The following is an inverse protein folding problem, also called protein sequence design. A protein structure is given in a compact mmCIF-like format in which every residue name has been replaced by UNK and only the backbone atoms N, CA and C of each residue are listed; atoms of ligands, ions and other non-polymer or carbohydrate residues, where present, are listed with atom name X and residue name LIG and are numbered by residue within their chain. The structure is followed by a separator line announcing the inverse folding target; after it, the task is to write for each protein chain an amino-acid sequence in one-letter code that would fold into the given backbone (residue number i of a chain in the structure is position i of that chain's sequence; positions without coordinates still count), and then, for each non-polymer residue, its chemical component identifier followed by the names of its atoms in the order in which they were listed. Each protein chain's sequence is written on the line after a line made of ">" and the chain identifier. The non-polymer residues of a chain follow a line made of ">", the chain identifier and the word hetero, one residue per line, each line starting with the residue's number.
data_IF_735121705433
#
_entry.id   IF_735121705433
#
_cell.length_a   1.000
_cell.length_b   1.000
_cell.length_c   1.000
_cell.angle_alpha   90.00
_cell.angle_beta   90.00
_cell.angle_gamma   90.00
#
_symmetry.space_group_name_H-M   'P 1'
#
loop_
_entity.id
_entity.type
_entity.pdbx_description
1 polymer ?
#
# COMPACT_ATOMS: atom_id res chain seq x y z
N UNK A 1 -20.34 -1.26 -42.71
CA UNK A 1 -19.61 -0.37 -42.15
C UNK A 1 -18.45 -0.91 -42.52
N UNK A 2 -17.10 0.13 -42.64
CA UNK A 2 -16.06 -0.82 -43.07
C UNK A 2 -14.86 -1.11 -41.89
N UNK A 3 -15.18 -2.35 -41.34
CA UNK A 3 -13.74 -2.37 -39.82
C UNK A 3 -12.52 -2.19 -40.70
N UNK A 4 -11.79 -0.64 -40.28
CA UNK A 4 -10.75 -0.66 -40.37
C UNK A 4 -10.16 -1.69 -39.55
N UNK A 5 -9.52 -2.20 -40.14
CA UNK A 5 -8.30 -3.41 -39.06
C UNK A 5 -7.57 -2.48 -37.95
N UNK A 6 -8.08 -2.21 -37.13
CA UNK A 6 -7.51 -0.98 -36.01
C UNK A 6 -6.45 -2.38 -35.77
N UNK A 7 -5.37 -2.29 -35.57
CA UNK A 7 -4.19 -3.52 -34.81
C UNK A 7 -3.85 -2.21 -33.37
N UNK A 8 -4.92 -2.66 -32.39
CA UNK A 8 -4.80 -2.63 -30.81
C UNK A 8 -4.12 -2.90 -30.11
N UNK A 9 -3.27 -3.85 -31.05
CA UNK A 9 -1.88 -4.57 -30.35
C UNK A 9 -0.69 -3.47 -29.20
N UNK A 10 -0.42 -2.31 -29.96
CA UNK A 10 0.24 -1.29 -30.03
C UNK A 10 -0.05 -0.98 -28.72
N UNK A 11 -1.39 -1.00 -28.24
CA UNK A 11 -2.13 -0.06 -27.18
C UNK A 11 -2.06 -1.27 -25.57
N UNK A 12 -1.23 -2.28 -25.75
CA UNK A 12 -1.51 -3.26 -24.66
C UNK A 12 -0.43 -2.62 -23.29
N UNK A 13 -0.66 -2.61 -22.66
CA UNK A 13 0.60 -2.41 -21.56
C UNK A 13 1.01 -3.56 -21.11
N UNK A 14 2.31 -4.10 -21.07
CA UNK A 14 2.97 -5.12 -20.79
C UNK A 14 2.80 -5.69 -19.55
N UNK A 15 2.02 -5.35 -18.24
CA UNK A 15 1.75 -5.59 -17.48
C UNK A 15 0.62 -6.62 -17.80
N UNK A 16 -0.49 -5.96 -18.21
CA UNK A 16 -1.85 -6.46 -18.80
C UNK A 16 -2.13 -8.14 -18.89
N UNK A 17 -2.85 -8.90 -18.18
CA UNK A 17 -3.20 -10.25 -18.25
C UNK A 17 -3.62 -10.11 -19.70
N UNK A 18 -3.67 -11.51 -20.42
CA UNK A 18 -4.38 -11.83 -21.31
C UNK A 18 -5.83 -11.67 -21.31
N UNK A 19 -6.34 -11.90 -19.99
CA UNK A 19 -8.14 -11.92 -19.90
C UNK A 19 -8.54 -10.61 -19.85
N UNK A 20 -7.38 -9.42 -18.75
CA UNK A 20 -7.36 -8.30 -19.28
C UNK A 20 -7.26 -7.80 -20.45
N UNK A 21 -6.28 -7.91 -21.17
CA UNK A 21 -6.54 -7.31 -22.27
C UNK A 21 -7.42 -7.62 -23.42
N UNK A 22 -7.82 -9.16 -23.41
CA UNK A 22 -8.73 -9.41 -24.26
C UNK A 22 -9.72 -8.48 -24.02
N UNK A 23 -10.54 -8.47 -22.76
CA UNK A 23 -11.50 -7.53 -22.69
C UNK A 23 -11.43 -5.91 -22.74
N UNK A 24 -10.33 -5.34 -22.19
CA UNK A 24 -10.14 -4.02 -22.86
C UNK A 24 -10.08 -3.64 -23.90
N UNK A 25 -9.28 -4.69 -25.05
CA UNK A 25 -9.26 -4.61 -26.30
C UNK A 25 -10.66 -4.79 -27.03
N UNK A 26 -11.59 -4.97 -26.78
CA UNK A 26 -13.13 -5.43 -26.63
C UNK A 26 -13.61 -4.24 -26.59
N UNK A 27 -13.60 -3.31 -25.37
CA UNK A 27 -14.17 -2.48 -25.05
C UNK A 27 -13.57 -1.00 -25.81
N UNK A 28 -12.15 -1.09 -26.34
CA UNK A 28 -11.88 -0.02 -27.37
C UNK A 28 -12.45 -0.57 -28.71
N UNK A 29 -12.51 -1.36 -29.14
CA UNK A 29 -12.69 -2.00 -30.72
C UNK A 29 -14.79 -1.03 -30.65
N UNK A 30 -15.15 -1.35 -29.35
CA UNK A 30 -16.92 -1.49 -29.49
C UNK A 30 -16.75 0.00 -29.28
N UNK A 31 -15.99 0.93 -28.75
CA UNK A 31 -16.17 2.28 -28.93
C UNK A 31 -15.37 3.21 -30.04
N UNK A 32 -14.62 2.73 -31.17
CA UNK A 32 -13.43 3.28 -31.59
C UNK A 32 -14.12 4.36 -32.60
N UNK A 33 -13.79 5.58 -32.94
CA UNK A 33 -14.43 6.77 -33.12
C UNK A 33 -15.53 7.38 -32.82
N UNK A 34 -15.97 6.86 -31.48
CA UNK A 34 -17.43 7.52 -31.07
C UNK A 34 -17.03 8.32 -30.16
N UNK A 35 -15.47 8.79 -29.44
CA UNK A 35 -15.40 9.34 -28.46
C UNK A 35 -13.70 9.86 -29.07
N UNK A 36 -12.94 10.53 -28.86
CA UNK A 36 -11.62 10.97 -28.92
C UNK A 36 -10.81 10.14 -28.43
N UNK A 37 -9.61 9.68 -29.60
CA UNK A 37 -8.59 8.78 -28.62
C UNK A 37 -8.26 8.71 -27.00
N UNK A 38 -7.51 9.81 -26.55
CA UNK A 38 -7.40 10.08 -25.58
C UNK A 38 -8.32 10.10 -24.42
N UNK A 39 -9.80 10.31 -24.59
CA UNK A 39 -10.90 10.03 -24.06
C UNK A 39 -10.70 8.33 -24.30
N UNK A 40 -11.21 7.99 -25.18
CA UNK A 40 -11.15 6.10 -24.87
C UNK A 40 -9.96 5.35 -24.34
N UNK A 41 -9.14 6.19 -24.09
CA UNK A 41 -8.38 5.21 -23.44
C UNK A 41 -7.78 5.22 -22.09
N UNK A 42 -8.80 7.18 -21.85
CA UNK A 42 -8.30 7.01 -20.53
C UNK A 42 -10.00 6.35 -19.56
N UNK A 43 -11.33 6.19 -19.96
CA UNK A 43 -12.53 5.36 -20.00
C UNK A 43 -12.12 3.91 -19.98
N UNK A 44 -11.13 3.34 -21.03
CA UNK A 44 -10.98 1.77 -20.77
C UNK A 44 -10.14 1.90 -19.69
N UNK A 45 -9.56 2.31 -19.10
CA UNK A 45 -8.91 2.65 -17.88
C UNK A 45 -9.41 2.71 -16.58
N UNK A 46 -10.26 3.44 -16.52
CA UNK A 46 -11.59 3.67 -15.96
C UNK A 46 -12.52 2.04 -15.59
N UNK A 47 -12.76 1.79 -17.14
CA UNK A 47 -13.37 0.38 -16.87
C UNK A 47 -12.67 -0.52 -16.37
N UNK A 48 -11.75 -1.04 -16.81
CA UNK A 48 -10.46 -2.52 -16.32
C UNK A 48 -10.40 -1.87 -14.79
N UNK A 49 -10.01 -0.79 -14.23
CA UNK A 49 -10.17 -0.47 -12.92
C UNK A 49 -11.30 -0.88 -12.15
N UNK A 50 -12.77 -0.24 -12.52
CA UNK A 50 -13.89 -0.57 -11.92
C UNK A 50 -13.68 -2.18 -12.13
N UNK A 51 -13.40 -2.48 -13.29
CA UNK A 51 -14.39 -4.07 -12.80
C UNK A 51 -13.34 -5.24 -12.48
N UNK A 52 -11.82 -4.73 -12.57
CA UNK A 52 -10.68 -5.36 -12.12
C UNK A 52 -10.33 -5.40 -9.90
N UNK A 53 -10.47 -4.25 -10.06
CA UNK A 53 -10.02 -3.32 -8.50
C UNK A 53 -10.87 -3.16 -7.98
N UNK A 54 -12.42 -3.10 -8.33
CA UNK A 54 -13.87 -2.51 -7.82
C UNK A 54 -13.37 -0.79 -7.31
N UNK A 55 -12.68 -0.13 -8.12
CA UNK A 55 -12.60 0.95 -8.15
C UNK A 55 -13.75 1.91 -8.19
N UNK A 56 -14.03 2.95 -7.08
CA UNK A 56 -14.95 3.94 -7.45
C UNK A 56 -14.33 5.63 -8.27
N UNK A 57 -14.78 6.13 -8.90
CA UNK A 57 -14.73 7.30 -9.84
C UNK A 57 -16.37 8.13 -9.79
N UNK A 58 -16.43 9.38 -9.74
CA UNK A 58 -17.05 10.30 -9.79
C UNK A 58 -18.66 9.78 -10.53
N UNK A 59 -19.98 9.37 -9.88
CA UNK A 59 -21.17 8.68 -10.10
C UNK A 59 -20.97 9.07 -12.12
N UNK A 60 -20.63 10.06 -12.20
CA UNK A 60 -21.19 10.52 -14.14
C UNK A 60 -20.47 9.99 -15.17
N UNK A 61 -19.05 9.22 -14.80
CA UNK A 61 -17.83 8.64 -15.05
C UNK A 61 -18.29 7.28 -15.37
N UNK A 62 -18.79 7.07 -14.00
CA UNK A 62 -18.88 5.41 -13.92
C UNK A 62 -20.03 4.90 -14.61
N UNK A 63 -21.17 5.96 -14.53
CA UNK A 63 -22.46 5.28 -15.71
C UNK A 63 -21.95 5.96 -17.22
N UNK A 64 -21.22 6.37 -17.30
CA UNK A 64 -20.86 6.67 -18.70
C UNK A 64 -19.96 5.90 -19.44
N UNK A 65 -18.81 5.40 -18.17
CA UNK A 65 -18.31 4.12 -18.45
C UNK A 65 -19.20 2.43 -18.67
N UNK A 66 -20.27 2.19 -17.77
CA UNK A 66 -21.09 0.80 -18.08
C UNK A 66 -22.01 1.58 -19.11
N UNK A 67 -22.47 2.31 -19.64
CA UNK A 67 -22.67 2.49 -21.03
C UNK A 67 -22.36 2.48 -22.05
N UNK A 68 -21.00 2.61 -22.01
CA UNK A 68 -20.45 2.47 -22.88
C UNK A 68 -19.78 0.77 -23.00
N UNK A 69 -19.64 0.40 -21.80
CA UNK A 69 -19.21 -1.10 -21.99
C UNK A 69 -20.22 -2.29 -22.05
N UNK A 70 -21.59 -2.46 -22.29
CA UNK A 70 -22.92 -2.78 -22.70
C UNK A 70 -22.68 -4.23 -21.75
N UNK A 71 -22.60 -5.29 -22.37
CA UNK A 71 -22.51 -6.52 -22.53
C UNK A 71 -21.01 -6.74 -21.50
N UNK A 72 -19.78 -5.95 -22.35
CA UNK A 72 -18.29 -6.62 -21.63
C UNK A 72 -18.31 -6.44 -20.38
N UNK A 73 -19.46 -6.51 -19.10
CA UNK A 73 -19.09 -6.24 -17.84
C UNK A 73 -19.25 -7.67 -17.34
N UNK A 74 -20.46 -8.31 -18.27
CA UNK A 74 -21.00 -10.04 -18.26
C UNK A 74 -19.44 -10.74 -18.73
N UNK A 75 -18.95 -9.97 -19.79
CA UNK A 75 -18.14 -11.21 -20.19
C UNK A 75 -16.60 -10.95 -19.45
N UNK A 76 -17.07 -10.09 -19.05
CA UNK A 76 -15.38 -10.11 -17.75
C UNK A 76 -16.14 -10.72 -16.40
N UNK A 77 -16.88 -11.06 -16.15
CA UNK A 77 -17.10 -11.62 -15.01
C UNK A 77 -17.54 -13.41 -15.26
N UNK A 78 -18.18 -13.12 -16.22
CA UNK A 78 -18.55 -14.85 -16.66
C UNK A 78 -17.53 -16.15 -16.89
N UNK A 79 -16.18 -15.75 -17.05
CA UNK A 79 -14.99 -16.69 -16.86
C UNK A 79 -14.97 -16.93 -15.44
N UNK A 80 -14.60 -15.68 -14.82
CA UNK A 80 -14.32 -15.70 -13.29
C UNK A 80 -15.29 -16.44 -12.30
N UNK A 81 -16.56 -16.39 -12.44
CA UNK A 81 -17.90 -16.75 -12.02
C UNK A 81 -17.84 -18.75 -12.17
N UNK A 82 -17.50 -18.49 -13.15
CA UNK A 82 -17.61 -20.17 -13.75
C UNK A 82 -16.06 -21.15 -13.18
N UNK A 83 -15.39 -20.06 -12.86
CA UNK A 83 -13.71 -20.86 -12.43
C UNK A 83 -14.35 -20.98 -10.80
N UNK A 84 -14.68 -19.34 -10.02
CA UNK A 84 -15.32 -19.69 -9.38
C UNK A 84 -16.00 -20.56 -8.27
N UNK A 85 -16.87 -21.02 -9.86
CA UNK A 85 -17.73 -22.45 -8.86
C UNK A 85 -17.48 -23.85 -9.13
N UNK A 86 -16.22 -23.79 -10.03
CA UNK A 86 -15.54 -24.72 -10.24
C UNK A 86 -14.83 -24.97 -8.64
N UNK A 87 -13.94 -24.44 -8.25
CA UNK A 87 -12.94 -24.56 -7.29
C UNK A 87 -13.34 -24.10 -5.81
N UNK A 88 -14.69 -23.30 -5.47
CA UNK A 88 -15.55 -22.77 -4.18
C UNK A 88 -16.25 -24.11 -4.14
N UNK A 89 -16.15 -25.37 -3.25
CA UNK A 89 -17.49 -26.05 -3.18
C UNK A 89 -19.10 -25.38 -3.12
N UNK A 90 -19.54 -25.91 -3.59
CA UNK A 90 -21.07 -25.44 -4.29
C UNK A 90 -21.85 -25.76 -2.77
N UNK A 91 -21.94 -24.87 -1.76
CA UNK A 91 -22.18 -24.37 -0.67
C UNK A 91 -23.93 -24.91 -0.50
N UNK A 92 -24.39 -25.77 -0.14
CA UNK A 92 -25.59 -26.42 -0.20
C UNK A 92 -26.45 -25.26 0.24
N UNK A 93 -27.20 -24.27 -0.23
CA UNK A 93 -28.19 -23.47 0.12
C UNK A 93 -29.31 -24.18 0.22
N UNK A 94 -30.20 -24.59 1.44
CA UNK A 94 -31.25 -25.23 1.68
C UNK A 94 -32.67 -24.48 0.74
N UNK A 95 -32.73 -25.30 -0.15
CA UNK A 95 -34.09 -24.83 -0.90
C UNK A 95 -34.96 -25.42 -0.77
N UNK A 96 -35.28 -24.63 0.75
CA UNK A 96 -36.77 -24.66 1.40
C UNK A 96 -37.25 -22.82 1.46
N UNK A 97 -37.66 -22.18 1.00
CA UNK A 97 -38.25 -20.92 0.46
C UNK A 97 -39.13 -21.11 -0.65
N UNK A 98 -40.05 -22.11 -0.35
CA UNK A 98 -41.01 -22.51 -1.54
C UNK A 98 -42.17 -21.20 -0.97
N UNK A 99 -42.92 -19.99 -1.46
CA UNK A 99 -43.71 -19.44 -0.68
C UNK A 99 -44.69 -20.31 -0.93
N UNK A 100 -45.20 -20.55 0.13
CA UNK A 100 -46.31 -20.59 0.98
C UNK A 100 -46.66 -19.97 1.68
N UNK A 101 -47.91 -18.85 1.13
CA UNK A 101 -48.90 -18.67 2.12
C UNK A 101 -49.15 -18.68 3.01
N UNK A 102 -49.37 -17.37 4.20
CA UNK A 102 -49.20 -17.59 5.58
C UNK A 102 -50.83 -18.39 5.92
N UNK A 103 -51.00 -19.01 6.85
CA UNK A 103 -51.78 -18.55 7.68
C UNK A 103 -50.83 -18.92 9.43
N UNK A 104 -51.01 -17.81 10.04
CA UNK A 104 -51.72 -17.45 11.71
C UNK A 104 -51.30 -18.22 12.95
N UNK A 105 -50.14 -17.80 13.38
CA UNK A 105 -50.29 -17.86 15.24
C UNK A 105 -49.74 -19.33 15.40
N UNK A 106 -48.88 -19.70 16.26
CA UNK A 106 -48.39 -20.65 16.97
C UNK A 106 -47.39 -19.85 18.34
N UNK A 107 -47.12 -18.83 18.98
CA UNK A 107 -45.85 -18.60 20.07
C UNK A 107 -45.37 -20.19 20.16
N UNK A 108 -43.77 -19.65 19.79
CA UNK A 108 -43.00 -21.22 19.86
C UNK A 108 -41.56 -20.69 19.91
N UNK A 109 -41.33 -20.25 21.32
CA UNK A 109 -39.60 -19.82 21.91
C UNK A 109 -38.95 -20.59 21.10
N UNK A 110 -38.34 -20.26 20.03
CA UNK A 110 -36.48 -20.50 19.57
C UNK A 110 -35.31 -19.64 19.50
N UNK A 111 -35.27 -19.25 20.44
CA UNK A 111 -33.77 -18.24 20.89
C UNK A 111 -32.73 -19.33 21.05
N UNK A 112 -32.35 -20.21 20.56
CA UNK A 112 -31.02 -21.34 20.53
C UNK A 112 -30.47 -21.65 19.14
N UNK A 113 -31.08 -21.64 17.90
CA UNK A 113 -30.58 -21.65 16.81
C UNK A 113 -29.43 -20.47 15.88
N UNK A 114 -29.40 -19.45 16.47
CA UNK A 114 -28.73 -18.28 15.92
C UNK A 114 -27.02 -18.62 16.13
N UNK A 115 -26.54 -18.74 17.44
CA UNK A 115 -25.69 -18.79 17.94
C UNK A 115 -24.53 -20.15 17.22
N UNK A 116 -25.20 -21.04 17.09
CA UNK A 116 -24.53 -22.43 16.81
C UNK A 116 -24.10 -21.92 15.25
N UNK A 117 -24.60 -21.94 14.35
CA UNK A 117 -24.68 -21.28 12.83
C UNK A 117 -23.23 -19.99 12.70
N UNK A 118 -23.50 -19.47 13.97
CA UNK A 118 -22.43 -18.51 13.91
C UNK A 118 -21.11 -18.30 14.27
N UNK A 119 -20.87 -19.49 15.54
CA UNK A 119 -19.68 -19.93 15.58
C UNK A 119 -19.33 -20.59 14.97
N UNK A 120 -19.65 -21.56 14.07
CA UNK A 120 -19.03 -22.78 13.25
C UNK A 120 -18.66 -22.02 11.43
N UNK A 121 -19.71 -21.29 11.42
CA UNK A 121 -19.05 -19.93 10.34
C UNK A 121 -17.86 -19.14 10.67
N UNK A 122 -17.92 -18.69 11.79
CA UNK A 122 -16.39 -18.10 12.45
C UNK A 122 -15.15 -18.86 12.34
N UNK A 123 -15.42 -19.64 12.63
CA UNK A 123 -14.28 -20.49 12.92
C UNK A 123 -13.89 -21.03 11.45
N UNK A 124 -14.51 -21.59 10.19
CA UNK A 124 -14.58 -22.00 9.09
C UNK A 124 -13.67 -20.58 8.03
N UNK A 125 -14.05 -19.34 8.66
CA UNK A 125 -13.34 -18.33 8.22
C UNK A 125 -11.70 -18.64 8.31
N UNK A 126 -11.89 -18.32 9.75
CA UNK A 126 -10.13 -18.04 10.26
C UNK A 126 -9.67 -19.22 9.74
N UNK A 127 -10.29 -20.82 9.42
CA UNK A 127 -9.29 -21.80 9.25
C UNK A 127 -8.51 -21.69 7.56
N UNK A 128 -9.82 -21.29 6.91
CA UNK A 128 -9.75 -20.81 5.37
C UNK A 128 -8.30 -20.02 5.75
N UNK A 129 -8.48 -18.87 5.97
CA UNK A 129 -7.51 -17.61 6.07
C UNK A 129 -6.40 -17.98 6.51
N UNK A 130 -6.35 -18.56 7.81
CA UNK A 130 -4.76 -19.94 8.05
C UNK A 130 -3.92 -20.16 6.60
N UNK A 131 -4.91 -21.22 6.30
CA UNK A 131 -4.39 -22.36 5.46
C UNK A 131 -4.05 -21.16 3.90
N UNK A 132 -4.70 -20.06 3.46
CA UNK A 132 -4.12 -18.70 3.14
C UNK A 132 -2.38 -18.11 2.78
N UNK A 133 -2.67 -18.02 4.42
CA UNK A 133 -0.89 -17.90 4.64
C UNK A 133 -0.15 -18.98 4.65
N UNK A 134 -0.58 -20.05 4.89
CA UNK A 134 0.55 -21.09 5.05
C UNK A 134 0.76 -21.42 3.58
N UNK A 135 -0.08 -20.99 2.40
CA UNK A 135 0.20 -21.09 0.94
C UNK A 135 1.16 -20.01 0.63
N UNK A 136 0.72 -18.85 0.76
CA UNK A 136 1.71 -17.55 0.27
C UNK A 136 2.89 -17.95 0.58
N UNK A 137 3.38 -17.78 2.35
CA UNK A 137 4.54 -18.50 2.83
C UNK A 137 5.40 -19.65 1.79
N UNK A 138 4.66 -21.16 1.78
CA UNK A 138 5.29 -21.84 0.84
C UNK A 138 5.63 -21.38 -0.79
N UNK A 139 4.64 -20.82 -1.38
CA UNK A 139 4.62 -19.98 -2.36
C UNK A 139 6.01 -18.99 -2.86
N UNK A 140 5.93 -18.57 -1.73
CA UNK A 140 7.18 -17.54 -1.52
C UNK A 140 8.50 -17.67 -1.10
N UNK A 141 8.59 -19.06 -0.92
CA UNK A 141 10.30 -19.66 -0.45
C UNK A 141 10.22 -20.44 -2.04
N UNK A 142 9.35 -20.74 -2.95
CA UNK A 142 10.45 -21.15 -3.95
C UNK A 142 10.24 -20.25 -5.06
N UNK A 143 9.41 -18.86 -4.98
CA UNK A 143 9.37 -17.89 -5.90
C UNK A 143 10.98 -17.38 -6.06
N UNK A 144 10.97 -17.28 -7.39
CA UNK A 144 11.77 -16.61 -7.79
C UNK A 144 12.36 -15.19 -7.30
N UNK A 145 13.49 -14.43 -6.80
CA UNK A 145 13.51 -12.96 -6.54
C UNK A 145 13.44 -12.42 -7.87
N UNK A 146 12.16 -11.81 -7.87
CA UNK A 146 11.53 -10.34 -8.74
C UNK A 146 11.85 -9.39 -7.92
N UNK A 147 12.73 -8.28 -9.15
CA UNK A 147 13.44 -6.81 -8.51
C UNK A 147 12.63 -5.96 -8.30
N UNK A 148 10.92 -6.27 -8.63
CA UNK A 148 9.74 -5.69 -8.46
C UNK A 148 8.92 -5.92 -7.61
N UNK A 149 8.75 -5.43 -6.45
CA UNK A 149 7.94 -5.61 -5.17
C UNK A 149 6.67 -5.84 -5.44
N UNK A 150 5.75 -5.17 -6.24
CA UNK A 150 4.37 -5.25 -7.18
C UNK A 150 4.63 -5.95 -7.43
N UNK A 151 5.27 -6.81 -8.44
CA UNK A 151 4.96 -7.69 -9.64
C UNK A 151 5.60 -8.77 -8.59
N UNK A 152 6.08 -9.03 -7.81
CA UNK A 152 6.71 -10.46 -6.78
C UNK A 152 4.94 -10.69 -6.06
N UNK A 153 4.55 -9.72 -5.56
CA UNK A 153 3.46 -10.13 -4.69
C UNK A 153 2.62 -10.12 -5.73
N UNK A 154 2.37 -10.13 -6.83
CA UNK A 154 0.92 -9.54 -7.46
C UNK A 154 1.09 -11.33 -8.33
N UNK A 155 2.42 -11.83 -8.30
CA UNK A 155 2.51 -13.19 -9.17
C UNK A 155 2.25 -13.84 -8.02
N UNK A 156 2.80 -13.97 -6.72
CA UNK A 156 2.53 -14.51 -5.44
C UNK A 156 0.88 -14.89 -5.35
N UNK A 157 -0.01 -14.11 -5.69
CA UNK A 157 -1.45 -13.87 -4.94
C UNK A 157 -2.10 -14.47 -6.11
N UNK A 158 -1.69 -14.43 -7.52
CA UNK A 158 -2.28 -14.95 -8.29
C UNK A 158 -1.76 -16.56 -8.64
N UNK A 159 -0.53 -17.00 -7.61
CA UNK A 159 -0.26 -18.12 -7.89
C UNK A 159 -1.46 -19.04 -6.41
N UNK A 160 -1.75 -18.10 -5.90
CA UNK A 160 -2.63 -18.68 -4.52
C UNK A 160 -3.73 -18.33 -4.78
N UNK A 161 -4.35 -17.14 -6.01
CA UNK A 161 -6.00 -17.39 -6.37
C UNK A 161 -6.22 -16.35 -5.28
N UNK A 162 -5.22 -15.66 -4.72
CA UNK A 162 -6.00 -14.53 -3.86
C UNK A 162 -5.89 -13.35 -4.62
N UNK A 163 -6.85 -12.88 -3.57
CA UNK A 163 -6.85 -10.79 -4.40
C UNK A 163 -6.15 -10.34 -2.96
N UNK A 164 -5.01 -8.79 -3.30
CA UNK A 164 -4.27 -8.11 -2.64
C UNK A 164 -4.55 -6.55 -3.34
N UNK A 165 -4.47 -5.43 -2.06
CA UNK A 165 -4.56 -4.63 -2.40
C UNK A 165 -4.10 -3.23 -1.53
N UNK A 166 -3.99 -2.02 -2.04
CA UNK A 166 -3.63 -0.93 -0.77
C UNK A 166 -4.87 -0.29 -0.45
N UNK A 167 -4.94 0.37 0.56
CA UNK A 167 -6.06 1.55 0.88
C UNK A 167 -5.11 2.63 1.68
N UNK A 168 -5.02 3.74 0.64
CA UNK A 168 -3.98 5.03 0.34
C UNK A 168 -5.04 5.72 1.32
N UNK A 169 -4.38 6.16 2.47
CA UNK A 169 -4.87 7.80 3.11
C UNK A 169 -3.94 9.10 2.95
N UNK A 170 -3.77 10.08 3.78
CA UNK A 170 -3.04 11.03 2.86
C UNK A 170 -1.27 10.27 3.71
N UNK A 171 -1.45 9.89 5.01
CA UNK A 171 0.13 9.47 5.31
C UNK A 171 -0.11 8.10 5.85
N UNK A 172 -0.90 7.35 5.38
CA UNK A 172 -0.50 5.90 5.41
C UNK A 172 -0.94 5.00 4.49
N UNK A 173 -0.20 4.09 4.19
CA UNK A 173 -0.65 3.12 2.98
C UNK A 173 -0.88 1.62 3.74
N UNK A 174 -1.93 1.02 3.81
CA UNK A 174 -2.25 -0.30 4.62
C UNK A 174 -2.45 -1.01 2.94
N UNK A 175 -1.96 -2.27 3.23
CA UNK A 175 -1.71 -3.39 2.80
C UNK A 175 -2.32 -4.52 3.02
N UNK A 176 -3.69 -4.80 2.20
CA UNK A 176 -4.43 -6.19 2.49
C UNK A 176 -4.38 -7.07 1.50
N UNK A 177 -4.34 -8.22 2.02
CA UNK A 177 -4.47 -9.60 1.32
C UNK A 177 -5.55 -10.37 1.65
N UNK A 178 -6.92 -10.03 0.51
CA UNK A 178 -8.39 -10.90 0.85
C UNK A 178 -8.95 -9.73 1.55
N UNK A 179 -9.48 -10.19 3.13
CA UNK A 179 -10.09 -9.67 4.07
C UNK A 179 -9.08 -9.30 5.27
N UNK A 180 -7.87 -9.32 5.06
CA UNK A 180 -6.79 -9.44 5.96
C UNK A 180 -6.03 -8.13 5.82
N UNK A 181 -5.48 -7.77 6.76
CA UNK A 181 -4.50 -6.34 6.70
C UNK A 181 -3.03 -6.92 7.28
N UNK A 182 -2.54 -6.48 6.20
CA UNK A 182 -1.03 -7.71 6.83
C UNK A 182 0.11 -6.20 7.67
N UNK A 183 0.29 -5.15 7.48
CA UNK A 183 0.07 -3.84 7.63
C UNK A 183 -0.43 -2.76 7.40
N UNK A 184 -0.09 -1.87 8.42
CA UNK A 184 -0.14 -0.21 8.14
C UNK A 184 1.55 0.53 8.08
N UNK A 185 1.71 1.30 6.96
CA UNK A 185 3.04 1.78 7.15
C UNK A 185 2.51 3.79 6.81
N UNK A 186 3.31 4.48 7.32
CA UNK A 186 3.64 5.49 6.72
C UNK A 186 4.08 5.72 5.71
N UNK A 187 3.25 6.84 4.82
CA UNK A 187 4.46 7.39 3.07
C UNK A 187 3.95 8.12 3.09
N UNK A 188 4.52 8.79 2.69
CA UNK A 188 5.21 10.39 1.77
C UNK A 188 4.85 10.34 0.33
N UNK A 189 4.63 11.54 -0.39
CA UNK A 189 5.02 11.63 -1.71
C UNK A 189 4.24 10.70 -2.82
N UNK A 190 5.11 10.08 -3.60
CA UNK A 190 4.27 9.24 -4.59
C UNK A 190 3.86 7.93 -4.29
N UNK A 191 2.47 8.12 -4.47
CA UNK A 191 1.88 6.62 -4.08
C UNK A 191 2.58 5.38 -4.68
N UNK A 192 2.81 5.45 -5.86
CA UNK A 192 3.55 4.33 -6.15
C UNK A 192 4.63 3.82 -5.56
N UNK A 193 5.58 4.66 -4.89
CA UNK A 193 6.87 4.27 -4.15
C UNK A 193 6.37 3.71 -2.85
N UNK A 194 5.10 4.80 -1.95
CA UNK A 194 4.18 4.33 -1.06
C UNK A 194 3.61 2.43 -0.86
N UNK A 195 3.25 1.92 -2.37
CA UNK A 195 2.89 0.75 -2.50
C UNK A 195 3.98 -0.11 -2.60
N UNK A 196 4.61 0.39 -3.35
CA UNK A 196 6.12 -0.65 -3.67
C UNK A 196 6.70 -1.30 -2.07
N UNK A 197 6.95 -0.36 -1.67
CA UNK A 197 7.54 -0.51 0.11
C UNK A 197 6.46 -1.12 0.49
N UNK A 198 5.10 -1.18 0.75
CA UNK A 198 4.26 -2.08 1.23
C UNK A 198 4.27 -2.99 0.46
N UNK A 199 4.34 -3.63 -0.43
CA UNK A 199 4.48 -4.91 -1.37
C UNK A 199 5.64 -5.80 -0.81
N UNK A 200 6.88 -4.97 -0.75
CA UNK A 200 7.98 -5.33 -0.32
C UNK A 200 8.14 -6.02 1.37
N UNK A 201 7.35 -4.91 2.30
CA UNK A 201 7.07 -5.33 3.80
C UNK A 201 6.02 -6.64 3.67
N UNK A 202 5.36 -6.54 3.01
CA UNK A 202 4.52 -7.55 2.92
C UNK A 202 4.84 -8.59 2.43
N UNK A 203 5.76 -8.96 1.30
CA UNK A 203 6.39 -10.30 1.55
C UNK A 203 7.60 -10.64 2.17
N UNK A 204 8.09 -9.60 3.04
CA UNK A 204 9.21 -10.02 4.70
C UNK A 204 7.87 -10.34 5.60
N UNK A 205 7.11 -9.56 5.87
CA UNK A 205 5.98 -10.43 6.42
C UNK A 205 5.34 -11.41 6.68
N UNK A 206 5.13 -12.39 5.39
CA UNK A 206 4.55 -13.59 4.96
C UNK A 206 5.62 -14.67 4.80
N UNK A 207 7.20 -14.38 5.06
CA UNK A 207 8.00 -14.94 5.14
C UNK A 207 8.58 -14.99 6.82
N UNK A 208 7.93 -14.54 7.30
CA UNK A 208 7.67 -14.74 8.87
C UNK A 208 7.66 -15.99 9.24
N UNK A 209 8.17 -17.25 10.82
CA UNK A 209 7.61 -18.19 11.01
C UNK A 209 6.35 -18.28 11.51
N UNK A 210 6.32 -17.57 12.28
CA UNK A 210 4.72 -16.95 13.25
C UNK A 210 3.88 -16.33 13.09
N UNK A 211 2.74 -16.66 12.40
CA UNK A 211 1.37 -15.95 12.28
C UNK A 211 0.11 -16.06 13.85
N UNK A 212 -0.30 -15.40 13.64
CA UNK A 212 -1.75 -14.85 14.24
C UNK A 212 -2.77 -14.41 13.38
N UNK A 213 -3.88 -14.83 13.51
CA UNK A 213 -5.40 -13.84 13.19
C UNK A 213 -5.82 -13.29 14.32
N UNK A 214 -6.36 -11.64 14.35
CA UNK A 214 -6.70 -11.26 15.06
C UNK A 214 -8.11 -10.63 14.63
N UNK A 215 -9.89 -10.91 15.01
CA UNK A 215 -10.64 -10.17 14.26
C UNK A 215 -10.47 -8.75 14.53
N UNK A 216 -10.96 -7.99 13.61
CA UNK A 216 -11.03 -6.84 13.98
C UNK A 216 -12.64 -6.00 14.41
N UNK A 217 -11.88 -5.91 15.48
CA UNK A 217 -13.78 -5.71 16.62
C UNK A 217 -13.62 -3.74 16.58
N UNK A 218 -13.87 -3.79 15.56
CA UNK A 218 -14.25 -1.66 15.35
C UNK A 218 -14.38 -1.46 13.51
N UNK A 219 -14.40 -0.03 13.12
CA UNK A 219 -14.69 0.27 12.19
C UNK A 219 -13.66 -0.57 10.77
N UNK A 220 -14.13 -0.98 10.02
CA UNK A 220 -14.11 -2.03 9.33
C UNK A 220 -12.67 -0.89 8.35
N UNK A 221 -11.68 -1.46 8.17
CA UNK A 221 -10.81 -0.76 7.40
C UNK A 221 -11.49 -1.60 5.89
N UNK A 222 -12.22 -0.40 4.83
CA UNK A 222 -12.28 -1.31 4.02
C UNK A 222 -13.23 -2.58 4.25
N UNK A 223 -12.90 -3.87 4.21
CA UNK A 223 -13.80 -5.19 4.02
C UNK A 223 -12.82 -6.08 4.78
N UNK A 224 -12.12 -5.03 5.54
CA UNK A 224 -11.07 -6.42 6.44
C UNK A 224 -11.66 -6.69 7.49
N UNK A 225 -11.50 -7.97 7.89
CA UNK A 225 -12.32 -9.16 8.89
C UNK A 225 -11.00 -8.96 9.93
N UNK A 226 -10.05 -9.25 9.34
CA UNK A 226 -8.35 -10.05 10.60
C UNK A 226 -7.59 -9.07 10.00
N UNK A 227 -6.38 -8.85 11.51
CA UNK A 227 -5.33 -8.59 10.93
C UNK A 227 -4.25 -9.46 11.31
N UNK A 228 -3.59 -9.44 10.49
CA UNK A 228 -2.11 -10.03 10.46
C UNK A 228 -1.27 -9.92 11.57
N UNK A 229 -0.72 -11.02 12.92
CA UNK A 229 0.25 -10.37 13.67
C UNK A 229 1.40 -11.49 13.24
N UNK A 230 2.01 -10.88 13.39
CA UNK A 230 3.61 -11.99 12.98
C UNK A 230 4.93 -11.48 13.90
N UNK A 231 5.17 -13.19 13.96
CA UNK A 231 6.39 -13.06 15.31
C UNK A 231 7.67 -13.89 14.12
N UNK A 232 9.25 -13.21 14.67
CA UNK A 232 10.39 -12.93 13.76
C UNK A 232 10.82 -14.84 14.18
N UNK A 233 10.39 -15.09 15.59
CA UNK A 233 10.66 -16.45 15.75
C UNK A 233 8.88 -17.54 16.35
N UNK A 234 8.64 -18.20 16.57
CA UNK A 234 7.75 -18.98 16.73
C UNK A 234 7.33 -18.65 18.35
N UNK A 235 8.25 -18.16 19.33
CA UNK A 235 8.36 -17.93 20.91
C UNK A 235 7.75 -16.65 20.68
N UNK A 236 8.30 -15.58 19.54
CA UNK A 236 8.28 -14.41 19.88
C UNK A 236 7.22 -13.50 19.98
N UNK A 237 7.48 -12.29 20.69
CA UNK A 237 6.09 -11.23 20.64
C UNK A 237 5.33 -11.02 19.37
N UNK A 238 4.34 -11.22 18.96
CA UNK A 238 3.61 -11.21 17.99
C UNK A 238 3.33 -9.26 17.16
N UNK A 239 3.92 -9.38 16.57
CA UNK A 239 3.85 -7.63 16.18
C UNK A 239 2.52 -7.19 14.97
N UNK A 240 1.70 -6.41 15.72
CA UNK A 240 0.25 -5.92 14.99
C UNK A 240 0.87 -5.32 13.61
N UNK A 241 -0.03 -5.23 12.46
CA UNK A 241 0.37 -4.66 11.30
C UNK A 241 0.76 -3.24 11.63
N UNK A 242 0.49 -2.12 12.77
CA UNK A 242 1.17 -0.92 12.95
C UNK A 242 2.30 -1.14 13.50
N UNK A 243 3.24 -2.22 13.95
CA UNK A 243 4.32 -2.00 14.28
C UNK A 243 6.07 -1.82 12.78
N UNK A 244 4.74 -1.71 11.73
CA UNK A 244 5.48 -1.67 10.41
C UNK A 244 5.21 0.08 9.46
N UNK A 245 4.65 0.58 11.25
CA UNK A 245 4.60 2.17 10.85
C UNK A 245 5.17 2.98 10.13
N UNK A 246 6.69 2.59 10.66
CA UNK A 246 7.73 3.32 10.30
C UNK A 246 8.90 2.45 9.21
N UNK A 247 8.05 1.36 8.68
CA UNK A 247 9.21 0.79 8.19
C UNK A 247 9.71 0.95 6.78
N UNK A 248 8.36 1.87 5.96
CA UNK A 248 8.32 2.13 4.45
C UNK A 248 9.32 3.68 4.61
N UNK A 249 9.47 4.13 5.42
CA UNK A 249 10.38 5.76 5.88
C UNK A 249 11.63 5.36 6.17
N UNK A 250 11.77 4.16 6.89
CA UNK A 250 13.03 3.73 7.20
C UNK A 250 13.85 3.11 6.03
N UNK A 251 12.84 2.38 5.32
CA UNK A 251 13.10 2.37 3.69
C UNK A 251 13.68 3.32 3.00
N UNK A 252 13.01 4.49 2.89
CA UNK A 252 13.47 6.06 1.95
C UNK A 252 14.62 5.99 2.72
N UNK A 253 14.78 6.50 3.69
CA UNK A 253 16.00 7.25 4.95
C UNK A 253 17.20 6.22 4.35
N UNK A 254 17.20 4.94 4.66
CA UNK A 254 18.36 3.90 4.10
C UNK A 254 18.65 4.16 3.00
N UNK A 255 17.37 4.38 1.28
CA UNK A 255 18.05 4.42 0.39
C UNK A 255 18.72 5.40 0.10
N UNK A 256 18.48 6.87 0.58
CA UNK A 256 19.12 8.17 0.62
C UNK A 256 20.56 7.94 1.59
N UNK A 257 20.54 7.31 2.34
CA UNK A 257 22.22 7.40 3.22
C UNK A 257 22.96 6.40 2.03
N UNK A 258 22.38 5.18 1.30
CA UNK A 258 23.06 4.74 0.54
C UNK A 258 23.85 5.37 -0.89
N UNK A 259 22.69 6.59 -0.99
CA UNK A 259 22.94 7.20 -2.05
C UNK A 259 24.36 8.30 -1.66
N UNK A 260 24.42 8.95 -0.80
CA UNK A 260 25.13 9.77 -0.08
C UNK A 260 26.33 9.05 -0.06
N UNK A 261 26.69 7.83 0.47
CA UNK A 261 28.08 6.50 0.75
C UNK A 261 27.97 6.51 -0.45
N UNK A 262 27.67 6.58 -1.95
CA UNK A 262 28.20 6.17 -3.08
C UNK A 262 28.90 7.58 -4.01
N UNK A 263 28.54 8.40 -3.39
CA UNK A 263 29.14 10.34 -3.43
C UNK A 263 30.37 10.62 -3.10
N UNK A 264 31.09 11.04 -4.29
CA UNK A 264 32.49 11.79 -2.91
C UNK A 264 32.23 12.70 -2.08
N UNK A 265 32.80 12.99 -1.07
CA UNK A 265 32.87 13.67 0.12
C UNK A 265 32.94 15.21 -0.37
N UNK A 266 33.42 15.64 -1.22
CA UNK A 266 33.80 16.72 -1.51
C UNK A 266 32.80 17.29 -2.14
N UNK A 267 31.90 16.46 -3.16
CA UNK A 267 30.97 16.60 -3.75
C UNK A 267 29.89 17.62 -3.12
N UNK A 268 28.99 16.76 -1.96
CA UNK A 268 28.35 16.98 -0.87
C UNK A 268 28.83 18.46 -0.28
N UNK A 269 30.07 18.71 0.22
CA UNK A 269 30.43 19.52 0.88
C UNK A 269 30.10 20.79 0.11
N UNK A 270 30.99 20.89 -1.07
CA UNK A 270 30.90 21.87 -1.75
C UNK A 270 29.32 22.77 -1.63
N UNK A 271 28.57 21.62 -1.78
CA UNK A 271 26.98 22.20 -1.90
C UNK A 271 25.79 21.54 -1.51
N UNK A 272 26.22 21.53 -0.05
CA UNK A 272 24.99 20.82 0.91
C UNK A 272 24.09 20.81 0.23
N UNK A 273 22.95 21.61 0.50
CA UNK A 273 21.39 21.71 -0.08
C UNK A 273 21.63 21.21 -1.69
N UNK A 274 22.29 21.81 -2.82
CA UNK A 274 21.79 21.05 -4.00
C UNK A 274 21.96 19.60 -4.21
N UNK A 275 23.06 19.06 -3.29
CA UNK A 275 23.25 17.66 -3.45
C UNK A 275 22.21 17.16 -2.81
N UNK A 276 21.83 17.34 -1.26
CA UNK A 276 20.91 16.90 -0.66
C UNK A 276 19.03 17.42 -1.83
N UNK A 277 18.93 17.70 -2.11
CA UNK A 277 17.68 18.37 -2.55
C UNK A 277 17.88 17.53 -4.60
N UNK A 278 18.99 17.25 -4.98
CA UNK A 278 18.91 16.48 -5.91
C UNK A 278 18.48 14.84 -5.79
N UNK A 279 19.14 14.10 -4.49
CA UNK A 279 19.28 13.39 -4.13
C UNK A 279 17.53 12.94 -3.73
N UNK A 280 17.43 13.80 -2.52
CA UNK A 280 15.77 13.45 -2.37
C UNK A 280 14.97 13.88 -3.56
N UNK A 281 15.13 14.50 -4.64
CA UNK A 281 14.49 14.32 -5.99
C UNK A 281 13.95 13.19 -6.39
N UNK A 282 15.22 12.39 -6.77
CA UNK A 282 15.27 11.18 -7.16
C UNK A 282 14.68 9.92 -6.33
N UNK A 283 14.39 10.25 -5.16
CA UNK A 283 13.76 9.36 -3.74
C UNK A 283 12.31 9.66 -4.03
N UNK A 284 11.68 11.01 -4.54
CA UNK A 284 10.33 11.77 -4.75
C UNK A 284 10.32 12.12 -3.09
N UNK A 285 11.38 12.41 -2.38
CA UNK A 285 11.21 13.01 -0.89
C UNK A 285 11.40 14.39 -0.82
N UNK A 286 9.95 14.79 -0.41
CA UNK A 286 9.82 16.35 0.13
C UNK A 286 10.97 17.02 1.22
N UNK A 287 11.71 18.16 0.64
CA UNK A 287 12.66 18.93 1.78
C UNK A 287 12.03 20.25 2.49
N UNK A 288 11.58 20.58 3.67
CA UNK A 288 11.46 21.47 4.26
C UNK A 288 12.34 21.88 5.30
N UNK A 289 12.32 23.11 5.45
CA UNK A 289 13.38 23.74 5.94
C UNK A 289 12.64 24.89 7.20
N UNK A 290 12.40 24.49 8.41
CA UNK A 290 11.42 25.53 9.05
C UNK A 290 12.68 26.26 9.90
N UNK A 291 12.29 27.21 9.61
CA UNK A 291 13.22 28.66 10.64
C UNK A 291 11.95 29.22 11.63
N UNK A 292 12.70 28.93 12.92
CA UNK A 292 11.58 29.59 14.13
C UNK A 292 12.78 30.79 14.84
N UNK A 293 12.31 31.73 15.25
CA UNK A 293 12.34 32.80 15.58
C UNK A 293 12.69 32.55 17.46
N UNK A 294 13.51 32.23 18.27
CA UNK A 294 13.74 32.36 19.61
C UNK A 294 13.61 33.45 20.37
N UNK A 295 13.66 33.20 21.50
CA UNK A 295 13.57 33.91 22.62
C UNK A 295 14.95 34.89 22.24
N UNK A 296 15.15 36.11 21.74
CA UNK A 296 16.40 37.01 21.72
C UNK A 296 16.74 36.92 20.84
N UNK A 297 18.30 36.67 20.52
CA UNK A 297 19.12 36.90 19.23
C UNK A 297 19.22 35.21 18.96
N UNK A 298 18.41 34.62 19.05
CA UNK A 298 18.32 32.57 18.57
C UNK A 298 17.49 32.75 17.74
N UNK A 299 17.89 31.81 16.70
CA UNK A 299 16.81 31.02 15.45
C UNK A 299 17.38 29.56 15.40
N UNK A 300 16.02 28.76 15.21
CA UNK A 300 16.18 27.81 15.44
C UNK A 300 15.83 27.23 13.88
N UNK A 301 16.32 26.10 13.51
CA UNK A 301 16.43 25.48 12.02
C UNK A 301 16.07 24.07 12.02
N UNK A 302 15.43 23.63 11.90
CA UNK A 302 14.55 22.51 11.69
C UNK A 302 14.68 21.66 10.22
N UNK A 303 15.24 20.89 10.15
CA UNK A 303 15.11 19.78 8.73
C UNK A 303 14.66 18.81 8.64
N UNK A 304 13.43 18.65 7.47
CA UNK A 304 12.04 18.21 7.73
C UNK A 304 12.32 17.13 6.24
N UNK A 305 12.62 15.99 6.21
CA UNK A 305 12.31 15.52 4.90
C UNK A 305 11.24 14.24 5.31
N UNK A 306 10.36 14.23 4.16
CA UNK A 306 8.89 13.67 4.15
C UNK A 306 8.06 14.25 5.00
N UNK A 307 8.41 14.86 6.62
CA UNK A 307 7.98 15.18 7.64
C UNK A 307 8.44 14.63 9.00
N UNK A 308 9.40 13.54 8.69
CA UNK A 308 9.97 12.80 9.52
C UNK A 308 11.36 14.50 9.78
N UNK A 309 11.04 14.73 10.88
CA UNK A 309 11.89 15.35 11.68
C UNK A 309 13.60 15.17 11.76
N UNK A 310 14.49 15.31 10.72
CA UNK A 310 16.14 14.77 10.97
C UNK A 310 16.67 15.36 11.55
N UNK A 311 16.83 16.79 11.85
CA UNK A 311 17.71 17.58 13.17
C UNK A 311 17.21 19.32 13.40
N UNK A 312 17.85 19.41 14.05
CA UNK A 312 17.45 20.99 14.39
C UNK A 312 19.33 21.63 14.90
N UNK A 313 18.86 22.69 14.37
CA UNK A 313 19.99 23.61 14.70
C UNK A 313 19.63 24.53 15.34
N UNK A 314 20.15 25.34 16.53
CA UNK A 314 19.92 26.74 17.04
C UNK A 314 20.99 27.58 16.63
N UNK A 315 21.10 28.90 15.88
CA UNK A 315 21.97 29.69 15.39
C UNK A 315 21.73 31.11 15.54
N UNK A 316 23.04 32.02 16.83
CA UNK A 316 22.59 33.22 17.09
C UNK A 316 22.78 34.33 15.96
N UNK A 317 21.70 34.59 15.77
CA UNK A 317 21.57 35.23 14.93
C UNK A 317 22.08 37.29 15.26
N UNK A 318 23.15 37.75 15.55
CA UNK A 318 24.27 38.33 15.73
C UNK A 318 24.28 38.80 14.85
N UNK A 319 24.21 40.49 14.24
CA UNK A 319 24.78 41.31 12.76
C UNK A 319 25.74 41.24 13.06
N UNK A 320 26.49 41.70 14.12
CA UNK A 320 28.47 41.62 14.06
C UNK A 320 29.00 39.88 13.80
N UNK A 321 28.70 39.08 14.22
CA UNK A 321 29.07 37.77 13.95
C UNK A 321 28.08 36.70 12.73
N UNK A 322 27.73 37.30 11.80
CA UNK A 322 27.09 36.56 10.63
C UNK A 322 28.20 35.55 10.48
N UNK A 323 27.46 33.92 10.67
CA UNK A 323 28.13 33.12 10.04
C UNK A 323 28.56 32.92 8.87
N UNK A 324 30.18 32.51 8.70
CA UNK A 324 31.13 32.07 7.90
C UNK A 324 30.13 31.24 6.67
N UNK A 325 29.46 30.20 7.01
CA UNK A 325 28.44 29.73 6.05
C UNK A 325 26.70 30.33 6.49
N UNK A 326 26.36 29.60 5.72
CA UNK A 326 25.04 30.10 5.68
C UNK A 326 24.14 28.88 6.60
N UNK A 327 23.49 29.38 7.57
CA UNK A 327 22.81 28.72 8.43
C UNK A 327 21.82 27.15 7.49
N UNK A 328 21.17 27.23 6.59
CA UNK A 328 20.78 26.08 6.29
C UNK A 328 21.64 25.83 5.33
N UNK A 329 22.87 25.78 4.75
CA UNK A 329 23.82 24.94 4.19
C UNK A 329 24.65 24.28 5.77
N UNK A 330 24.98 24.47 6.63
CA UNK A 330 24.85 23.85 7.93
C UNK A 330 24.17 22.88 8.16
N UNK A 331 22.60 23.28 8.27
CA UNK A 331 21.69 22.32 8.72
C UNK A 331 22.20 21.12 7.63
N UNK A 332 22.27 21.26 5.67
CA UNK A 332 22.04 20.64 4.76
C UNK A 332 23.13 19.86 5.24
N UNK A 333 24.44 19.76 5.94
CA UNK A 333 25.28 19.07 6.11
C UNK A 333 25.32 17.86 7.35
N UNK A 334 24.56 18.81 8.53
CA UNK A 334 24.00 17.62 9.62
C UNK A 334 23.32 16.68 9.10
N UNK A 335 22.32 17.01 8.30
CA UNK A 335 21.34 15.94 7.94
C UNK A 335 21.95 15.09 6.90
N UNK A 336 22.75 15.57 6.33
CA UNK A 336 23.66 13.70 5.62
C UNK A 336 24.48 13.11 6.48
N UNK A 337 25.44 14.09 7.73
CA UNK A 337 26.21 12.70 8.33
C UNK A 337 25.48 12.50 8.90
N UNK A 338 24.12 12.76 9.92
CA UNK A 338 22.39 12.08 10.60
C UNK A 338 22.24 10.96 9.58
N UNK A 339 22.51 11.00 8.16
CA UNK A 339 21.97 10.12 7.70
C UNK A 339 22.55 8.92 7.48
N UNK A 340 24.02 9.09 7.13
CA UNK A 340 25.18 8.65 6.90
C UNK A 340 25.49 7.61 8.37
N UNK A 341 25.10 7.90 9.24
CA UNK A 341 25.07 7.19 10.33
C UNK A 341 23.42 6.60 10.91
N UNK A 342 22.61 6.73 9.68
CA UNK A 342 21.10 6.16 10.00
C UNK A 342 21.08 4.72 10.13
N UNK A 343 20.38 4.00 10.94
CA UNK A 343 20.71 2.48 11.67
C UNK A 343 21.60 2.03 12.35
N UNK A 344 23.01 3.21 12.32
CA UNK A 344 24.33 2.71 13.26
C UNK A 344 24.59 3.71 14.26
N UNK A 345 23.54 4.67 14.29
CA UNK A 345 23.27 5.42 15.42
C UNK A 345 22.07 6.36 15.28
N UNK A 346 21.62 6.19 14.42
CA UNK A 346 20.08 7.36 14.61
C UNK A 346 19.39 6.07 14.31
N UNK A 347 17.73 5.73 14.68
CA UNK A 347 16.64 5.29 14.07
C UNK A 347 15.27 6.05 14.21
N UNK A 348 14.10 6.19 13.47
CA UNK A 348 13.02 6.68 13.83
C UNK A 348 12.29 6.00 14.84
N UNK A 349 11.50 7.48 15.72
CA UNK A 349 10.60 7.25 16.63
C UNK A 349 9.79 8.18 16.53
N UNK A 350 8.61 7.98 16.68
CA UNK A 350 7.53 8.45 16.35
C UNK A 350 7.52 9.14 18.31
N UNK A 351 7.59 10.94 18.69
CA UNK A 351 7.60 11.44 19.60
C UNK A 351 6.27 11.82 20.68
N UNK A 352 4.93 11.99 19.39
CA UNK A 352 3.90 12.53 19.68
C UNK A 352 3.14 12.98 18.42
N UNK A 353 1.71 13.35 18.64
CA UNK A 353 0.88 13.88 17.86
C UNK A 353 0.97 13.49 16.34
N UNK A 354 1.61 11.85 16.31
CA UNK A 354 1.98 11.37 14.62
C UNK A 354 3.12 12.25 14.14
N UNK A 355 4.14 12.87 14.68
CA UNK A 355 5.38 13.75 14.74
C UNK A 355 6.56 12.36 14.74
N UNK A 356 7.24 12.09 13.97
CA UNK A 356 8.60 10.71 13.53
C UNK A 356 9.36 11.93 13.64
N UNK A 357 10.26 11.55 14.27
CA UNK A 357 11.38 12.37 14.67
C UNK A 357 12.67 10.96 14.18
N UNK A 358 14.21 11.49 13.72
CA UNK A 358 14.94 10.67 13.42
C UNK A 358 15.73 11.17 14.99
N UNK A 359 15.73 9.49 15.80
CA UNK A 359 16.64 9.92 17.19
C UNK A 359 17.74 9.34 17.65
N UNK A 360 18.68 9.93 17.98
CA UNK A 360 19.92 8.83 18.53
C UNK A 360 19.70 8.00 19.36
N UNK A 361 20.32 6.59 18.97
CA UNK A 361 20.13 5.70 19.50
C UNK A 361 20.91 5.32 21.12
N UNK A 362 20.38 5.99 22.14
CA UNK A 362 21.44 5.81 23.21
C UNK A 362 21.54 4.62 23.66
N UNK A 363 23.07 4.12 23.37
CA UNK A 363 23.78 3.29 24.41
C UNK A 363 23.06 2.74 25.20
N UNK A 364 22.13 2.22 25.44
CA UNK A 364 21.68 1.70 26.91
C UNK A 364 23.49 0.83 27.52
N UNK A 365 23.30 1.76 28.65
CA UNK A 365 24.94 1.10 29.33
C UNK A 365 25.32 0.36 29.66
#
# INVERSE_FOLDING_TARGET
>A
MDTVDINLNEYRQPWETDHAWNIRSRFLRSNWGKVSKERLFCLSSVFMNMEQYDCCYPDSVMDEVREMAGDLIEAYHSPIKALAQQILPRRYIPTKMRRTSSPESRQGNHGASSSKTRHEAEDTDEKRVKDLFCRLRAQLSVAAKEDNPIRRLNELCNLVKCVWRTELTNNECTLLVDEVILLTQLHWGDPLQAKMNACDAACEILQRPSHRLVRVNGRMIGSAKFQLHSGTEDTAVHQEPSAWRLSGLTRSLTALSKHFESMSISSWRSKPRAALTEVCKEVCLPIEINQKRLVGWSEQYTMILGGVVICDMEVRAVPKNKPHVHPEDELCLKTIDSLLEFGKQYKLKEVGNGVVHMVKVSRQP
#
